data_IF_593658859516
#
_entry.id   IF_593658859516
#
_cell.length_a   1.000
_cell.length_b   1.000
_cell.length_c   1.000
_cell.angle_alpha   90.00
_cell.angle_beta   90.00
_cell.angle_gamma   90.00
#
_symmetry.space_group_name_H-M   'P 1'
#
loop_
_entity.id
_entity.type
_entity.pdbx_description
1 polymer ?
#
# COMPACT_ATOMS: atom_id res chain seq x y z
N UNK A 1 -2.07 -5.46 -13.46
CA UNK A 1 -1.25 -5.09 -12.84
C UNK A 1 0.31 -5.81 -12.10
N UNK A 2 1.51 -4.95 -12.06
CA UNK A 2 2.57 -6.22 -11.31
C UNK A 2 2.33 -6.49 -10.25
N UNK A 3 1.65 -6.31 -9.46
CA UNK A 3 1.26 -7.20 -8.33
C UNK A 3 0.37 -8.37 -8.37
N UNK A 4 -0.35 -8.30 -9.69
CA UNK A 4 -0.93 -9.86 -9.76
C UNK A 4 0.17 -10.74 -10.15
N UNK A 5 1.17 -10.48 -10.41
CA UNK A 5 2.20 -11.77 -11.00
C UNK A 5 2.47 -12.24 -9.79
N UNK A 6 2.89 -11.56 -8.52
CA UNK A 6 3.07 -11.60 -7.00
C UNK A 6 1.83 -12.58 -6.60
N UNK A 7 0.42 -11.85 -6.57
CA UNK A 7 -0.49 -12.67 -6.29
C UNK A 7 -0.95 -14.00 -6.60
N UNK A 8 -0.61 -14.56 -7.98
CA UNK A 8 -1.09 -15.43 -8.37
C UNK A 8 0.20 -16.02 -8.17
N UNK A 9 1.13 -16.38 -7.15
CA UNK A 9 2.24 -17.21 -7.03
C UNK A 9 1.80 -17.94 -5.37
N UNK A 10 2.22 -19.05 -5.58
CA UNK A 10 0.83 -20.45 -4.58
C UNK A 10 2.41 -20.02 -3.32
N UNK A 11 3.08 -19.92 -3.73
CA UNK A 11 4.56 -19.68 -2.37
C UNK A 11 4.79 -18.16 -1.74
N UNK A 12 4.20 -16.98 -2.41
CA UNK A 12 4.49 -15.91 -1.97
C UNK A 12 2.85 -15.13 -1.20
N UNK A 13 3.11 -14.84 0.08
CA UNK A 13 1.71 -13.67 1.03
C UNK A 13 1.86 -12.52 0.24
N UNK A 14 1.19 -12.55 -1.01
CA UNK A 14 0.83 -11.12 -1.14
C UNK A 14 -0.41 -10.21 -0.34
N UNK A 15 -0.06 -9.16 -0.28
CA UNK A 15 -1.33 -8.17 0.47
C UNK A 15 -1.04 -6.78 -0.38
N UNK A 16 -2.21 -6.77 -0.86
CA UNK A 16 -2.39 -5.24 -1.82
C UNK A 16 -2.95 -4.08 -0.44
N UNK A 17 -2.19 -3.17 -0.45
CA UNK A 17 -2.46 -1.88 0.66
C UNK A 17 -2.77 -1.80 1.30
N UNK A 18 -2.10 -2.85 2.53
CA UNK A 18 -1.98 -2.91 3.89
C UNK A 18 -2.26 -1.32 4.83
N UNK A 19 -1.40 -0.37 4.33
CA UNK A 19 -1.17 0.78 4.78
C UNK A 19 -2.40 1.52 5.13
N UNK A 20 -3.04 1.59 4.08
CA UNK A 20 -4.49 2.05 3.93
C UNK A 20 -5.26 2.38 5.34
N UNK A 21 -5.00 1.25 6.40
CA UNK A 21 -5.62 1.84 7.57
C UNK A 21 -4.93 2.59 8.45
N UNK A 22 -3.35 2.77 8.35
CA UNK A 22 -2.58 3.42 9.34
C UNK A 22 -3.10 5.07 8.53
N UNK A 23 -3.09 5.14 7.33
CA UNK A 23 -3.48 6.32 6.90
C UNK A 23 -4.38 7.07 7.30
N UNK A 24 -5.94 6.59 7.56
CA UNK A 24 -7.13 6.66 8.26
C UNK A 24 -7.16 7.08 9.47
N UNK A 25 -6.56 6.07 10.42
CA UNK A 25 -6.73 6.60 12.02
C UNK A 25 -5.39 7.19 12.15
N UNK A 26 -4.59 7.76 11.45
CA UNK A 26 -3.84 8.50 11.91
C UNK A 26 -4.11 9.78 10.99
N UNK A 27 -5.30 10.44 11.41
CA UNK A 27 -5.17 12.14 11.25
C UNK A 27 -4.07 12.98 11.14
N UNK A 28 -3.56 13.17 10.31
CA UNK A 28 -2.35 13.87 10.21
C UNK A 28 -2.71 15.13 10.06
N UNK A 29 -2.70 16.40 10.40
CA UNK A 29 -3.19 18.29 10.73
C UNK A 29 -1.34 18.35 9.18
N UNK A 30 -2.25 18.84 8.75
CA UNK A 30 -1.56 19.18 7.08
C UNK A 30 -0.47 20.40 8.00
N UNK A 31 0.71 19.98 8.12
CA UNK A 31 1.53 21.07 9.03
C UNK A 31 3.17 19.86 9.46
N UNK A 32 4.22 20.05 8.72
CA UNK A 32 5.41 20.07 9.44
C UNK A 32 5.75 18.85 9.93
N UNK A 33 5.01 18.33 11.31
CA UNK A 33 5.43 17.53 12.66
C UNK A 33 5.22 16.11 12.58
N UNK A 34 4.00 16.01 11.52
CA UNK A 34 3.00 14.78 11.20
C UNK A 34 3.91 13.95 9.89
N UNK A 35 4.11 14.22 8.74
CA UNK A 35 5.55 13.44 8.20
C UNK A 35 6.25 12.76 8.57
N UNK A 36 7.19 13.36 9.39
CA UNK A 36 8.10 12.64 9.61
C UNK A 36 7.44 11.16 10.80
N UNK A 37 6.68 11.77 12.04
CA UNK A 37 5.78 10.80 12.50
C UNK A 37 4.96 9.63 11.90
N UNK A 38 4.19 10.04 10.72
CA UNK A 38 3.87 9.14 9.68
C UNK A 38 4.44 8.08 9.07
N UNK A 39 5.94 8.41 8.72
CA UNK A 39 7.07 7.64 8.14
C UNK A 39 7.54 6.68 9.09
N UNK A 40 7.98 7.09 10.17
CA UNK A 40 8.11 5.87 11.62
C UNK A 40 7.08 5.06 11.90
N UNK A 41 5.53 5.12 11.57
CA UNK A 41 4.57 4.14 12.18
C UNK A 41 4.64 3.13 10.38
N UNK A 42 4.42 4.28 9.44
CA UNK A 42 4.20 3.28 8.31
C UNK A 42 6.11 2.12 8.12
N UNK A 43 7.02 2.47 8.73
CA UNK A 43 7.73 1.61 8.81
C UNK A 43 7.82 0.74 9.33
N UNK A 44 7.59 0.49 10.91
CA UNK A 44 7.86 -0.20 11.84
C UNK A 44 6.53 -1.27 11.55
N UNK A 45 5.26 -0.53 11.05
CA UNK A 45 4.29 -1.78 10.08
C UNK A 45 4.64 -2.41 9.17
N UNK A 46 5.33 -1.77 8.47
CA UNK A 46 6.25 -2.99 6.94
C UNK A 46 6.63 -4.01 7.85
N UNK A 47 8.12 -2.97 8.90
CA UNK A 47 8.48 -4.17 9.06
C UNK A 47 7.67 -5.43 9.78
N UNK A 48 7.10 -5.01 10.44
CA UNK A 48 6.72 -6.60 11.28
C UNK A 48 5.24 -7.00 10.29
N UNK A 49 4.55 -6.07 9.25
CA UNK A 49 4.31 -7.00 8.29
C UNK A 49 4.92 -8.32 7.35
N UNK A 50 6.30 -8.01 7.10
CA UNK A 50 7.06 -8.43 6.47
C UNK A 50 7.73 -9.46 7.57
N UNK A 51 7.52 -9.51 8.84
CA UNK A 51 8.25 -11.00 9.81
C UNK A 51 6.57 -11.43 9.98
N UNK A 52 5.22 -11.32 8.86
CA UNK A 52 4.50 -12.08 9.38
C UNK A 52 3.54 -11.88 10.51
N UNK A 53 3.95 -10.45 10.90
CA UNK A 53 3.05 -10.02 12.19
C UNK A 53 2.37 -9.41 11.86
N UNK A 54 0.54 -9.73 11.46
CA UNK A 54 -0.35 -9.13 11.08
C UNK A 54 -1.03 -8.50 11.83
N UNK A 55 -0.73 -8.80 13.72
CA UNK A 55 -1.59 -8.15 14.82
C UNK A 55 -1.22 -6.65 14.57
N UNK A 56 -0.30 -6.17 14.00
CA UNK A 56 0.35 -4.49 13.71
C UNK A 56 -0.64 -3.99 13.45
N UNK A 57 -1.84 -4.27 12.18
CA UNK A 57 -2.83 -3.65 11.92
C UNK A 57 -3.98 -3.51 12.73
N UNK A 58 -4.16 -4.53 13.26
CA UNK A 58 -5.98 -4.69 14.21
C UNK A 58 -5.56 -2.95 14.88
N UNK A 59 -4.80 -2.37 15.42
CA UNK A 59 -4.92 -0.78 16.57
C UNK A 59 -5.60 0.34 14.97
N UNK A 60 -5.31 -0.19 13.93
CA UNK A 60 -5.62 0.94 12.70
C UNK A 60 -6.84 0.25 11.95
N UNK A 61 -7.66 -0.74 12.38
CA UNK A 61 -8.65 -1.16 11.51
C UNK A 61 -9.83 -1.23 12.72
N UNK A 62 -10.91 0.23 11.68
CA UNK A 62 -12.11 0.14 12.01
C UNK A 62 -13.53 -0.52 11.54
N UNK A 63 -14.53 -1.08 12.36
CA UNK A 63 -14.40 -1.18 13.88
C UNK A 63 -12.93 -2.35 14.37
N UNK A 64 -12.39 -1.68 15.74
CA UNK A 64 -11.36 -3.23 15.90
C UNK A 64 -11.60 -4.28 15.69
N UNK A 65 -10.47 -5.21 15.35
CA UNK A 65 -11.01 -6.46 15.68
C UNK A 65 -11.71 -6.98 17.30
N UNK A 66 -12.44 -7.88 17.01
CA UNK A 66 -12.63 -9.09 18.05
C UNK A 66 -12.06 -10.10 18.15
N UNK A 67 -11.52 -10.90 18.80
CA UNK A 67 -10.51 -12.11 18.96
C UNK A 67 -10.07 -12.27 17.61
N UNK A 68 -9.58 -11.58 16.89
CA UNK A 68 -8.56 -11.12 15.76
C UNK A 68 -9.08 -11.73 14.55
N UNK A 69 -11.07 -11.22 14.96
CA UNK A 69 -12.17 -11.29 13.57
C UNK A 69 -11.90 -10.00 12.97
N UNK A 70 -11.89 -9.52 11.80
CA UNK A 70 -12.53 -8.46 10.87
C UNK A 70 -13.22 -8.90 9.68
N UNK A 71 -14.25 -8.19 9.57
CA UNK A 71 -14.89 -7.89 8.45
C UNK A 71 -14.75 -6.70 7.13
N UNK A 72 -13.71 -5.84 8.27
CA UNK A 72 -12.71 -4.47 7.42
C UNK A 72 -11.65 -4.31 6.71
N UNK A 73 -11.10 -5.31 6.86
CA UNK A 73 -9.69 -5.35 5.76
C UNK A 73 -9.61 -5.03 4.50
N UNK A 74 -9.36 -3.69 4.44
CA UNK A 74 -9.15 -3.16 2.98
C UNK A 74 -8.77 -3.96 2.07
N UNK A 75 -9.60 -4.01 1.22
CA UNK A 75 -8.91 -4.63 -0.43
C UNK A 75 -8.90 -6.55 0.05
N UNK A 76 -9.15 -6.64 1.07
CA UNK A 76 -9.23 -8.35 1.16
C UNK A 76 -9.24 -9.18 -0.38
N UNK A 77 -9.92 -9.01 -0.49
CA UNK A 77 -10.61 -9.37 -2.26
C UNK A 77 -9.67 -9.06 -3.45
N UNK A 78 -8.58 -8.56 -3.06
CA UNK A 78 -7.53 -7.92 -3.82
C UNK A 78 -6.06 -8.55 -3.75
N UNK A 79 -5.90 -10.15 -2.30
CA UNK A 79 -4.82 -10.77 -1.98
C UNK A 79 -5.45 -12.10 -1.29
N UNK A 80 -5.04 -12.90 -2.84
CA UNK A 80 -4.92 -14.09 -3.01
C UNK A 80 -5.02 -15.06 -1.41
N UNK A 81 -3.95 -15.07 -1.31
CA UNK A 81 -3.71 -15.72 0.16
C UNK A 81 -4.54 -15.20 1.24
N UNK A 82 -5.29 -14.20 1.53
CA UNK A 82 -6.30 -13.83 2.02
C UNK A 82 -7.60 -14.55 2.49
N UNK A 83 -7.74 -15.61 0.97
CA UNK A 83 -9.09 -15.81 0.04
C UNK A 83 -9.12 -17.25 0.09
N UNK A 84 -7.73 -18.09 0.37
CA UNK A 84 -7.35 -19.47 0.72
C UNK A 84 -7.47 -20.38 1.57
N UNK A 85 -7.65 -21.68 1.72
CA UNK A 85 -7.19 -22.01 2.97
C UNK A 85 -6.10 -22.02 3.18
N UNK A 86 -6.01 -22.03 4.81
CA UNK A 86 -7.24 -21.99 5.74
C UNK A 86 -7.71 -20.61 6.05
N UNK A 87 -7.02 -19.39 5.70
CA UNK A 87 -7.65 -18.03 5.69
C UNK A 87 -9.36 -17.68 5.22
N UNK A 88 -9.59 -18.75 4.25
CA UNK A 88 -10.84 -18.94 3.86
C UNK A 88 -11.47 -19.55 4.93
N UNK A 89 -12.15 -18.71 6.12
CA UNK A 89 -13.20 -19.46 6.93
C UNK A 89 -14.63 -19.86 5.91
N UNK A 90 -15.11 -20.53 6.97
CA UNK A 90 -16.47 -21.00 6.54
C UNK A 90 -17.56 -19.93 6.62
N UNK A 91 -18.41 -19.10 5.03
CA UNK A 91 -19.25 -18.17 5.52
C UNK A 91 -20.31 -18.13 6.91
N UNK A 92 -20.49 -17.25 7.04
CA UNK A 92 -21.34 -16.55 8.25
C UNK A 92 -22.26 -15.85 8.12
N UNK A 93 -23.79 -16.72 8.41
CA UNK A 93 -25.00 -15.74 7.89
C UNK A 93 -24.98 -14.37 8.79
N UNK A 94 -25.83 -13.34 7.75
CA UNK A 94 -26.29 -12.27 8.48
C UNK A 94 -25.03 -11.47 8.98
N UNK A 95 -23.24 -11.56 8.46
CA UNK A 95 -22.40 -11.01 8.62
C UNK A 95 -22.14 -10.14 7.57
N UNK A 96 -21.60 -8.68 7.17
CA UNK A 96 -21.53 -7.93 6.34
C UNK A 96 -20.33 -7.70 5.85
N UNK A 97 -19.85 -8.48 5.17
CA UNK A 97 -18.15 -8.68 4.80
C UNK A 97 -18.07 -7.22 3.66
N UNK A 98 -17.29 -6.67 3.82
CA UNK A 98 -16.73 -4.77 3.21
C UNK A 98 -16.31 -5.13 2.03
N UNK A 99 -15.12 -5.95 1.99
CA UNK A 99 -14.21 -6.34 1.22
C UNK A 99 -14.14 -8.04 1.19
N UNK A 100 -15.43 -8.66 0.80
CA UNK A 100 -15.40 -9.95 0.20
C UNK A 100 -14.65 -9.89 -0.26
N UNK A 101 -13.99 -11.78 -0.64
CA UNK A 101 -13.49 -12.60 -1.85
C UNK A 101 -14.34 -12.33 -2.98
N UNK A 102 -13.56 -12.07 -4.17
CA UNK A 102 -14.49 -12.05 -5.14
C UNK A 102 -15.07 -13.52 -5.55
N UNK A 103 -14.07 -15.02 -5.50
CA UNK A 103 -14.27 -16.22 -6.02
C UNK A 103 -14.62 -17.03 -4.90
N UNK A 104 -14.93 -16.67 -3.56
CA UNK A 104 -15.19 -17.82 -2.30
C UNK A 104 -15.99 -16.83 -1.67
N UNK A 105 -17.09 -17.40 -0.73
CA UNK A 105 -17.39 -16.73 0.33
C UNK A 105 -16.75 -17.25 1.37
N UNK A 106 -16.26 -16.19 2.01
CA UNK A 106 -15.51 -16.25 2.70
C UNK A 106 -16.26 -15.93 4.72
N UNK A 107 -16.18 -16.46 5.70
CA UNK A 107 -16.48 -15.51 6.58
C UNK A 107 -15.53 -14.34 7.34
N UNK A 108 -15.85 -13.86 8.31
CA UNK A 108 -14.53 -13.06 8.63
C UNK A 108 -13.31 -12.96 8.65
N UNK A 109 -12.36 -12.03 8.69
CA UNK A 109 -10.98 -12.14 8.85
C UNK A 109 -9.99 -12.63 9.97
N UNK A 110 -9.32 -14.37 9.91
CA UNK A 110 -9.04 -14.15 11.24
C UNK A 110 -7.46 -13.90 11.02
N UNK A 111 -6.69 -12.91 11.78
CA UNK A 111 -5.72 -12.27 11.40
C UNK A 111 -5.09 -13.32 12.05
N UNK A 112 -5.02 -14.40 13.16
CA UNK A 112 -3.89 -15.26 13.50
C UNK A 112 -3.93 -15.84 12.28
N UNK A 113 -5.24 -16.81 11.63
CA UNK A 113 -4.82 -17.74 10.71
C UNK A 113 -4.17 -17.31 9.64
N UNK A 114 -4.19 -15.65 8.88
CA UNK A 114 -3.59 -15.01 8.05
C UNK A 114 -2.09 -14.91 8.43
N UNK A 115 -1.67 -14.63 9.78
CA UNK A 115 -0.11 -14.66 9.80
C UNK A 115 0.15 -15.83 10.13
N UNK A 116 -0.22 -17.38 10.46
CA UNK A 116 0.26 -18.37 10.52
C UNK A 116 0.39 -19.16 8.57
N UNK A 117 -1.05 -18.63 8.02
CA UNK A 117 -0.47 -18.70 6.75
C UNK A 117 0.40 -18.02 5.84
N UNK A 118 1.06 -16.73 6.15
CA UNK A 118 1.98 -15.98 6.19
C UNK A 118 3.38 -16.57 6.39
N UNK A 119 3.55 -17.23 7.67
CA UNK A 119 4.63 -17.75 8.04
C UNK A 119 4.68 -19.36 7.04
N UNK A 120 4.09 -20.02 6.31
CA UNK A 120 4.25 -21.22 5.74
C UNK A 120 4.79 -20.58 4.15
N UNK A 121 4.79 -19.32 3.81
CA UNK A 121 4.74 -19.57 1.99
C UNK A 121 6.56 -18.58 2.45
N UNK A 122 7.31 -19.38 1.51
CA UNK A 122 8.72 -18.61 1.36
C UNK A 122 8.95 -17.37 1.34
N UNK A 123 8.11 -16.37 0.64
CA UNK A 123 8.38 -14.92 0.86
C UNK A 123 6.90 -14.50 0.66
N UNK A 124 6.99 -12.91 1.31
CA UNK A 124 5.92 -11.82 1.38
C UNK A 124 6.14 -10.63 0.35
N UNK A 125 5.43 -10.38 -0.32
CA UNK A 125 5.15 -9.45 -0.89
C UNK A 125 3.88 -8.07 -0.35
N UNK A 126 4.43 -7.08 -0.92
CA UNK A 126 3.70 -6.19 -0.19
C UNK A 126 3.53 -4.56 -0.98
N UNK A 127 2.22 -4.76 -1.79
CA UNK A 127 1.36 -3.44 -2.92
C UNK A 127 1.66 -2.56 -1.58
N UNK A 128 2.25 -1.01 -1.83
CA UNK A 128 2.13 -0.02 -1.41
C UNK A 128 2.14 1.15 -1.97
N UNK A 129 1.32 2.41 -1.75
CA UNK A 129 1.32 3.84 -2.68
C UNK A 129 2.23 4.65 -1.34
N UNK A 130 2.15 4.66 -0.11
CA UNK A 130 1.94 5.72 0.84
C UNK A 130 3.55 5.65 1.09
N UNK A 131 4.25 5.38 1.09
CA UNK A 131 5.67 5.08 0.83
C UNK A 131 6.10 6.03 0.07
N UNK A 132 6.75 7.54 0.60
CA UNK A 132 6.94 8.68 -0.52
C UNK A 132 8.09 8.64 -1.02
N UNK A 133 9.08 8.59 0.13
CA UNK A 133 10.80 8.64 -0.48
C UNK A 133 11.38 6.93 -0.11
N UNK A 134 12.26 6.65 -0.77
CA UNK A 134 12.88 5.13 -0.68
C UNK A 134 13.98 5.47 0.63
N UNK A 135 14.96 6.29 0.76
CA UNK A 135 15.09 6.65 2.02
C UNK A 135 14.46 6.14 3.19
N UNK A 136 13.05 5.90 3.56
CA UNK A 136 12.43 5.03 4.99
C UNK A 136 12.76 3.73 5.10
N UNK A 137 12.96 3.06 4.27
CA UNK A 137 13.26 1.86 3.29
C UNK A 137 14.43 1.42 4.30
N UNK A 138 15.50 2.61 4.45
CA UNK A 138 16.50 2.04 4.51
C UNK A 138 16.46 1.02 6.01
N UNK A 139 16.17 1.35 7.17
CA UNK A 139 15.92 0.13 8.41
C UNK A 139 15.66 -1.08 7.98
N UNK A 140 14.83 -1.20 7.11
CA UNK A 140 14.37 -2.17 6.96
C UNK A 140 14.98 -3.10 5.94
N UNK A 141 16.18 -2.41 5.19
CA UNK A 141 16.57 -3.24 4.48
C UNK A 141 18.72 -3.33 4.87
N UNK A 142 18.45 -3.05 5.67
CA UNK A 142 19.63 -2.77 6.82
C UNK A 142 19.15 -4.00 8.20
N UNK A 143 17.71 -4.20 8.63
CA UNK A 143 17.63 -5.40 9.35
C UNK A 143 18.10 -6.57 9.22
N UNK A 144 18.97 -7.18 9.74
CA UNK A 144 19.36 -8.93 9.46
C UNK A 144 18.23 -9.77 9.36
N UNK A 145 17.03 -9.60 9.78
CA UNK A 145 16.18 -10.52 9.79
C UNK A 145 15.48 -10.56 8.42
N UNK A 146 15.79 -9.32 7.58
CA UNK A 146 14.97 -9.22 6.37
C UNK A 146 15.94 -9.63 4.90
N UNK A 147 15.86 -9.94 4.18
CA UNK A 147 16.11 -9.83 2.45
C UNK A 147 15.01 -9.19 2.11
N UNK A 148 15.48 -7.82 1.85
CA UNK A 148 14.20 -6.57 1.72
C UNK A 148 14.34 -6.46 -0.36
N UNK A 149 13.79 -6.73 -1.38
CA UNK A 149 13.87 -6.63 -2.36
C UNK A 149 12.61 -5.44 -2.57
N UNK A 150 13.24 -4.37 -2.92
CA UNK A 150 12.25 -3.42 -3.46
C UNK A 150 11.83 -3.01 -5.01
N UNK A 151 10.71 -2.73 -5.40
CA UNK A 151 10.37 -3.09 -6.87
C UNK A 151 9.63 -1.45 -6.90
N UNK A 152 9.88 -0.45 -7.30
CA UNK A 152 9.74 0.48 -7.79
C UNK A 152 8.87 1.00 -9.28
N UNK A 153 7.53 0.65 -8.74
CA UNK A 153 6.80 0.97 -10.49
C UNK A 153 7.02 2.76 -10.51
N UNK A 154 7.07 3.19 -11.46
CA UNK A 154 7.01 4.40 -12.37
C UNK A 154 6.00 4.48 -13.34
N UNK A 155 5.00 5.51 -13.34
CA UNK A 155 5.01 5.71 -14.55
C UNK A 155 4.71 7.61 -14.73
N UNK A 156 4.75 7.45 -16.42
CA UNK A 156 4.52 9.46 -16.54
C UNK A 156 3.95 10.03 -15.58
N UNK A 157 4.07 11.35 -14.96
CA UNK A 157 3.25 11.70 -14.21
C UNK A 157 2.07 12.57 -14.52
N UNK A 158 2.41 12.84 -15.67
CA UNK A 158 1.24 13.37 -17.08
C UNK A 158 0.16 12.08 -17.26
N UNK A 159 0.21 10.81 -17.55
CA UNK A 159 -0.51 10.11 -17.49
C UNK A 159 -1.58 9.70 -16.33
N UNK A 160 -0.47 9.73 -14.92
CA UNK A 160 -0.96 9.52 -14.32
C UNK A 160 -2.46 10.59 -13.71
N UNK A 161 -1.54 12.34 -13.76
CA UNK A 161 -2.73 13.06 -14.09
C UNK A 161 -4.12 12.65 -14.37
N UNK A 162 -3.87 12.52 -15.45
CA UNK A 162 -4.96 12.19 -16.69
C UNK A 162 -5.69 11.19 -16.38
N UNK A 163 -5.06 9.93 -15.63
CA UNK A 163 -5.92 9.15 -15.46
C UNK A 163 -6.70 9.00 -13.71
N UNK A 164 -5.84 10.16 -13.20
CA UNK A 164 -6.95 10.68 -11.46
C UNK A 164 -7.92 11.07 -12.38
N UNK A 165 -8.06 12.18 -12.99
CA UNK A 165 -9.10 13.14 -13.92
C UNK A 165 -10.43 12.48 -13.89
N UNK A 166 -10.21 11.25 -14.74
CA UNK A 166 -11.19 10.35 -14.96
C UNK A 166 -11.33 9.61 -13.56
N UNK A 167 -10.72 8.86 -13.26
CA UNK A 167 -11.07 7.72 -11.72
C UNK A 167 -11.49 9.14 -10.58
N UNK A 168 -10.88 10.16 -10.43
CA UNK A 168 -11.32 10.76 -9.30
C UNK A 168 -11.75 12.06 -9.65
N UNK A 169 -13.03 12.21 -10.78
CA UNK A 169 -13.50 13.19 -11.41
C UNK A 169 -13.56 14.40 -10.04
N UNK A 170 -14.45 13.97 -9.07
CA UNK A 170 -14.86 15.15 -8.52
C UNK A 170 -13.37 16.06 -7.33
N UNK A 171 -12.32 15.18 -7.43
CA UNK A 171 -11.10 15.78 -7.03
C UNK A 171 -10.17 16.56 -7.44
N UNK A 172 -10.69 16.32 -8.77
CA UNK A 172 -9.41 16.91 -10.09
C UNK A 172 -10.62 18.01 -10.97
N UNK A 173 -11.95 18.67 -10.40
CA UNK A 173 -12.72 19.10 -11.44
C UNK A 173 -11.84 21.10 -12.09
N UNK A 174 -11.45 20.97 -11.02
CA UNK A 174 -10.24 22.01 -11.67
C UNK A 174 -9.40 21.86 -12.72
N UNK A 175 -8.72 20.71 -12.48
CA UNK A 175 -8.01 20.28 -13.35
C UNK A 175 -8.62 20.08 -15.03
N UNK A 176 -10.09 19.61 -14.81
CA UNK A 176 -10.65 19.14 -16.27
C UNK A 176 -11.41 20.23 -16.57
N UNK A 177 -11.56 21.63 -16.07
CA UNK A 177 -11.85 22.84 -16.46
C UNK A 177 -11.05 23.88 -16.80
N UNK A 178 -9.45 24.00 -16.62
CA UNK A 178 -8.91 24.23 -17.23
C UNK A 178 -8.13 23.82 -18.11
N UNK A 179 -7.89 22.06 -18.11
CA UNK A 179 -8.13 21.59 -19.66
C UNK A 179 -9.09 21.90 -21.14
N UNK A 180 -10.24 22.12 -20.44
CA UNK A 180 -11.51 22.17 -21.15
C UNK A 180 -11.83 23.88 -21.65
N UNK A 181 -11.98 24.69 -21.03
CA UNK A 181 -12.12 25.87 -20.51
C UNK A 181 -11.01 26.88 -21.12
N UNK A 182 -10.02 26.89 -21.13
CA UNK A 182 -8.61 27.23 -20.86
C UNK A 182 -8.52 28.49 -19.87
N UNK A 183 -9.93 28.90 -18.88
CA UNK A 183 -10.07 29.37 -17.92
C UNK A 183 -10.28 29.03 -16.62
N UNK A 184 -9.73 29.51 -15.42
CA UNK A 184 -9.57 29.45 -14.28
C UNK A 184 -7.98 28.90 -14.20
N UNK A 185 -7.48 29.93 -13.20
CA UNK A 185 -5.69 29.71 -12.72
C UNK A 185 -5.87 28.78 -11.57
N UNK A 186 -5.55 27.12 -12.06
CA UNK A 186 -5.19 26.24 -11.27
C UNK A 186 -4.58 26.86 -9.80
N UNK A 187 -4.89 26.18 -8.79
CA UNK A 187 -4.48 27.11 -7.38
C UNK A 187 -2.80 26.53 -7.50
N UNK A 188 -2.74 27.53 -6.60
CA UNK A 188 -1.17 27.30 -6.52
C UNK A 188 -0.66 26.12 -5.44
N UNK A 189 -1.70 25.75 -5.03
CA UNK A 189 -2.06 24.54 -4.24
C UNK A 189 -1.85 23.16 -4.59
N UNK A 190 -2.73 23.22 -6.00
CA UNK A 190 -3.01 21.77 -6.33
C UNK A 190 -1.47 21.51 -7.32
N UNK A 191 -1.05 22.80 -7.82
CA UNK A 191 0.12 23.16 -8.95
C UNK A 191 1.42 22.21 -8.21
N UNK A 192 1.73 22.88 -6.97
CA UNK A 192 2.61 22.44 -5.95
C UNK A 192 2.40 20.67 -5.15
N UNK A 193 1.09 20.39 -5.23
CA UNK A 193 0.93 18.79 -5.07
C UNK A 193 1.15 18.05 -5.97
N UNK A 194 1.18 18.56 -7.26
CA UNK A 194 1.77 18.00 -8.68
C UNK A 194 3.20 17.75 -8.98
N UNK A 195 3.72 19.21 -8.34
CA UNK A 195 5.25 19.13 -8.03
C UNK A 195 5.93 18.07 -7.00
N UNK A 196 5.28 18.15 -6.03
CA UNK A 196 5.68 17.26 -4.62
C UNK A 196 5.74 16.01 -4.89
N UNK A 197 4.48 15.31 -5.99
CA UNK A 197 4.74 14.20 -6.30
C UNK A 197 6.04 13.48 -7.29
N UNK A 198 5.75 14.32 -8.34
CA UNK A 198 6.92 14.34 -9.45
C UNK A 198 8.28 14.24 -8.58
N UNK A 199 8.74 15.33 -8.02
CA UNK A 199 10.03 15.51 -7.15
C UNK A 199 10.05 14.25 -6.29
N UNK A 200 9.10 13.56 -5.26
CA UNK A 200 8.83 12.64 -4.64
C UNK A 200 9.41 11.38 -5.80
N UNK A 201 8.82 11.25 -6.75
CA UNK A 201 9.39 10.82 -7.66
C UNK A 201 10.98 10.03 -8.08
N UNK A 202 11.11 11.32 -8.34
CA UNK A 202 12.34 11.53 -9.08
C UNK A 202 13.20 11.38 -8.16
N UNK A 203 13.57 11.75 -6.69
CA UNK A 203 14.38 11.57 -5.61
C UNK A 203 14.29 9.84 -5.23
N UNK A 204 13.26 9.33 -5.39
CA UNK A 204 13.40 8.02 -4.88
C UNK A 204 14.08 7.09 -6.37
N UNK A 205 13.35 7.38 -7.21
CA UNK A 205 14.24 6.91 -8.61
C UNK A 205 15.80 7.10 -8.32
N UNK A 206 16.37 8.81 -8.56
CA UNK A 206 17.56 8.98 -8.10
C UNK A 206 18.35 8.11 -7.45
N UNK A 207 17.85 7.60 -5.64
CA UNK A 207 18.30 7.12 -4.57
C UNK A 207 19.08 5.66 -5.41
N UNK A 208 17.36 4.95 -5.67
CA UNK A 208 17.35 3.66 -6.26
C UNK A 208 18.64 3.22 -7.08
N UNK A 209 18.26 4.19 -8.15
CA UNK A 209 19.36 4.24 -9.34
C UNK A 209 20.91 4.26 -8.73
N UNK A 210 21.21 5.10 -8.01
CA UNK A 210 22.48 5.42 -7.31
C UNK A 210 22.76 3.85 -6.67
N UNK A 211 22.08 3.35 -6.47
CA UNK A 211 22.41 1.70 -5.62
C UNK A 211 23.42 2.27 -4.29
N UNK A 212 22.80 3.06 -3.27
CA UNK A 212 23.86 2.99 -2.56
C UNK A 212 24.21 1.55 -1.36
N UNK A 213 24.94 1.20 -0.60
CA UNK A 213 25.52 0.06 0.20
C UNK A 213 24.14 -1.02 0.30
N UNK A 214 23.37 -0.24 0.70
CA UNK A 214 22.28 -0.89 1.83
C UNK A 214 20.96 -1.29 0.60
N UNK A 215 21.23 -0.85 -0.68
CA UNK A 215 20.57 -1.35 -1.70
C UNK A 215 20.95 -1.72 -3.08
N UNK A 216 21.88 -1.83 -3.02
CA UNK A 216 22.77 -2.23 -3.69
C UNK A 216 22.59 -4.18 -4.19
N UNK A 217 21.97 -4.25 -5.37
CA UNK A 217 20.78 -5.48 -5.81
C UNK A 217 20.02 -6.04 -5.24
N UNK A 218 19.36 -4.62 -4.54
CA UNK A 218 17.95 -4.96 -4.07
C UNK A 218 17.09 -4.07 -4.55
N UNK A 219 16.92 -3.23 -5.18
CA UNK A 219 16.03 -2.12 -5.93
C UNK A 219 16.18 -2.74 -7.20
N UNK A 220 14.72 -2.74 -7.95
CA UNK A 220 14.39 -2.54 -9.59
C UNK A 220 13.28 -1.75 -9.82
N UNK A 221 13.48 -0.57 -10.64
CA UNK A 221 13.06 0.30 -11.03
C UNK A 221 12.06 0.07 -12.33
N UNK A 222 10.13 -0.16 -12.22
CA UNK A 222 9.95 -0.59 -13.12
C UNK A 222 8.80 0.46 -14.25
N UNK A 223 9.31 1.15 -15.15
CA UNK A 223 8.06 1.83 -15.89
C UNK A 223 7.33 1.00 -16.49
N UNK A 224 6.06 1.55 -16.12
CA UNK A 224 4.65 0.81 -16.86
C UNK A 224 3.89 2.13 -17.14
N UNK A 225 3.59 1.72 -18.61
CA UNK A 225 2.63 2.63 -19.11
C UNK A 225 1.16 2.88 -19.39
#
# INVERSE_FOLDING_TARGET
FVGEFFNQQGNIFYLFEPLWHIERTVFFQQGGASAAGSALVYRDVLKQLLLCDLYVLEPFISPPPEDHLTQFLFRRGSSRSLCEDPVCTPFVKKVFEKYHCRNRHCGPLNVTLAAEACRRKDHMALRVVRIRQLEFLQPLAEDPRLDLRVIQLVRDPRAVLASRMVAFAGKYESWKKWLSEGQDQLSENEVQRLRGNCENIRLSAELGLRQPAWLRGRYMLVRYE
#
